data_IF_370865018302
#
_entry.id   IF_370865018302
#
_cell.length_a   1.000
_cell.length_b   1.000
_cell.length_c   1.000
_cell.angle_alpha   90.00
_cell.angle_beta   90.00
_cell.angle_gamma   90.00
#
_symmetry.space_group_name_H-M   'P 1'
#
loop_
_entity.id
_entity.type
_entity.pdbx_description
1 polymer ?
#
# COMPACT_ATOMS: atom_id res chain seq x y z
N UNK A 1 -6.30 -12.22 3.21
CA UNK A 1 -7.18 -12.26 2.01
C UNK A 1 -7.26 -10.46 2.26
N UNK A 2 -7.96 -9.93 1.25
CA UNK A 2 -7.86 -8.20 1.39
C UNK A 2 -9.73 -8.39 1.08
N UNK A 3 -9.68 -7.08 1.98
CA UNK A 3 -11.62 -7.10 1.53
C UNK A 3 -11.77 -6.10 0.07
N UNK A 4 -12.84 -6.66 0.34
CA UNK A 4 -13.35 -5.85 -1.26
C UNK A 4 -14.88 -4.91 -0.72
N UNK A 5 -14.47 -3.84 -1.05
CA UNK A 5 -15.44 -2.90 -0.76
C UNK A 5 -16.59 -2.82 -2.06
N UNK A 6 -17.11 -1.79 -2.29
CA UNK A 6 -18.06 -2.03 -3.36
C UNK A 6 -16.51 -0.96 -4.47
N UNK A 7 -16.87 -2.08 -6.05
CA UNK A 7 -15.67 -1.96 -6.98
C UNK A 7 -16.68 -1.57 -8.01
N UNK A 8 -16.98 -0.25 -8.79
CA UNK A 8 -17.90 -0.14 -10.07
C UNK A 8 -17.12 0.74 -10.87
N UNK A 9 -16.25 1.29 -10.70
CA UNK A 9 -15.49 2.16 -11.57
C UNK A 9 -14.36 1.91 -12.16
N UNK A 10 -13.91 1.88 -13.10
CA UNK A 10 -12.82 2.24 -14.01
C UNK A 10 -11.79 3.09 -13.13
N UNK A 11 -10.84 3.16 -12.84
CA UNK A 11 -9.77 2.05 -13.33
C UNK A 11 -9.73 0.57 -11.78
N UNK A 12 -10.71 0.79 -10.84
CA UNK A 12 -10.47 0.15 -9.58
C UNK A 12 -11.11 -1.47 -10.34
N UNK A 13 -12.24 -1.79 -10.75
CA UNK A 13 -12.44 -2.75 -11.45
C UNK A 13 -11.56 -3.13 -12.32
N UNK A 14 -10.12 -2.93 -13.20
CA UNK A 14 -8.97 -3.63 -13.72
C UNK A 14 -7.89 -4.15 -12.06
N UNK A 15 -7.85 -2.79 -11.50
CA UNK A 15 -7.11 -3.53 -10.18
C UNK A 15 -7.35 -4.87 -9.45
N UNK A 16 -8.63 -4.61 -9.72
CA UNK A 16 -9.44 -5.59 -8.53
C UNK A 16 -9.39 -7.24 -9.29
N UNK A 17 -9.59 -6.84 -11.00
CA UNK A 17 -8.87 -8.18 -11.55
C UNK A 17 -7.44 -8.51 -11.60
N UNK A 18 -6.85 -7.75 -11.69
CA UNK A 18 -5.16 -8.40 -11.63
C UNK A 18 -4.91 -8.94 -10.41
N UNK A 19 -5.58 -8.34 -9.27
CA UNK A 19 -5.35 -9.10 -7.39
C UNK A 19 -5.72 -10.07 -7.77
N UNK A 20 -7.23 -10.49 -8.17
CA UNK A 20 -7.52 -11.83 -8.43
C UNK A 20 -6.78 -12.57 -9.23
N UNK A 21 -6.27 -12.09 -9.97
CA UNK A 21 -5.39 -13.28 -10.84
C UNK A 21 -4.22 -13.40 -10.49
N UNK A 22 -3.29 -12.74 -9.65
CA UNK A 22 -2.64 -13.28 -8.94
C UNK A 22 -2.47 -13.86 -7.64
N UNK A 23 -4.01 -13.63 -7.03
CA UNK A 23 -4.26 -14.60 -5.48
C UNK A 23 -4.54 -15.97 -6.37
N UNK A 24 -4.94 -16.00 -7.43
CA UNK A 24 -5.45 -17.09 -8.22
C UNK A 24 -4.43 -18.52 -8.54
N UNK A 25 -3.28 -17.41 -8.85
CA UNK A 25 -1.89 -17.73 -9.41
C UNK A 25 -1.48 -17.94 -7.98
N UNK A 26 -1.30 -17.76 -6.85
CA UNK A 26 -1.22 -18.04 -5.52
C UNK A 26 0.48 -17.58 -5.54
N UNK A 27 0.51 -16.42 -6.50
CA UNK A 27 1.62 -15.68 -5.85
C UNK A 27 2.03 -15.23 -4.58
N UNK A 28 3.61 -15.21 -4.07
CA UNK A 28 3.58 -15.02 -3.02
C UNK A 28 3.46 -13.71 -2.80
N UNK A 29 3.19 -13.43 -1.54
CA UNK A 29 2.89 -11.66 -1.60
C UNK A 29 1.82 -10.76 -2.51
N UNK A 30 1.18 -11.42 -3.28
CA UNK A 30 0.28 -10.99 -4.36
C UNK A 30 -0.11 -9.69 -4.13
N UNK A 31 -0.62 -9.23 -3.21
CA UNK A 31 -1.17 -8.11 -2.66
C UNK A 31 -0.11 -6.83 -1.80
N UNK A 32 1.25 -7.29 -2.24
CA UNK A 32 2.24 -6.16 -1.71
C UNK A 32 2.18 -5.26 -2.70
N UNK A 33 1.92 -3.94 -2.21
CA UNK A 33 2.70 -2.35 -3.09
C UNK A 33 3.74 -1.64 -2.42
N UNK A 34 4.71 -1.03 -3.49
CA UNK A 34 5.57 -0.35 -2.92
C UNK A 34 5.14 1.47 -2.89
N UNK A 35 5.12 1.57 -1.81
CA UNK A 35 4.32 3.16 -1.65
C UNK A 35 5.49 4.38 -1.07
N UNK A 36 5.95 5.23 -1.98
CA UNK A 36 6.50 6.19 -2.05
C UNK A 36 5.92 7.54 -1.25
N UNK A 37 6.86 8.24 -0.39
CA UNK A 37 6.63 9.21 0.18
C UNK A 37 7.94 9.86 0.01
N UNK A 38 7.53 11.33 0.13
CA UNK A 38 8.57 12.52 0.27
C UNK A 38 8.41 13.10 1.35
N UNK A 39 9.77 13.64 2.01
CA UNK A 39 10.12 14.52 3.23
C UNK A 39 10.14 15.48 2.67
N UNK A 40 10.49 16.92 3.84
CA UNK A 40 10.54 18.21 4.04
C UNK A 40 11.65 18.84 2.61
N UNK A 41 12.45 17.77 2.54
CA UNK A 41 13.28 18.30 1.85
C UNK A 41 13.57 17.63 0.27
N UNK A 42 12.08 17.51 -0.10
CA UNK A 42 12.16 16.97 -1.42
C UNK A 42 12.74 15.68 -1.51
N UNK A 43 13.10 14.74 -0.36
CA UNK A 43 13.75 13.45 -0.79
C UNK A 43 12.37 12.44 -0.40
N UNK A 44 12.32 11.87 -1.82
CA UNK A 44 11.53 10.60 -2.30
C UNK A 44 12.16 9.39 -0.90
N UNK A 45 11.49 8.76 -0.61
CA UNK A 45 11.55 7.10 -0.02
C UNK A 45 10.65 5.96 -0.24
N UNK A 46 10.90 5.16 -0.53
CA UNK A 46 9.99 3.88 -0.72
C UNK A 46 10.33 3.10 0.49
N UNK A 47 9.16 2.16 0.18
CA UNK A 47 8.62 0.39 1.02
C UNK A 47 7.73 -0.52 0.78
N UNK A 48 7.91 -1.16 1.53
CA UNK A 48 6.21 -2.25 0.70
C UNK A 48 5.50 -2.37 1.56
N UNK A 49 4.04 -1.87 1.55
CA UNK A 49 3.31 -2.36 2.56
C UNK A 49 1.86 -3.26 1.67
N UNK A 50 1.19 -4.22 2.53
CA UNK A 50 0.27 -4.57 2.10
C UNK A 50 -1.19 -3.89 2.21
N UNK A 51 -1.81 -4.05 0.83
CA UNK A 51 -3.11 -3.69 0.51
C UNK A 51 -3.92 -4.37 1.39
N UNK A 52 -4.76 -4.09 2.18
CA UNK A 52 -5.80 -4.57 2.82
C UNK A 52 -7.18 -4.63 2.18
N UNK A 53 -7.81 -3.76 1.53
CA UNK A 53 -9.14 -3.16 1.37
C UNK A 53 -8.56 -2.59 -0.27
N UNK A 54 -9.76 -3.00 -0.97
CA UNK A 54 -10.20 -1.78 -2.55
C UNK A 54 -11.45 -1.34 -2.27
N UNK A 55 -11.84 -0.38 -2.76
CA UNK A 55 -12.94 0.42 -3.28
C UNK A 55 -12.80 1.45 -4.10
N UNK A 56 -14.24 1.36 -4.24
CA UNK A 56 -14.04 3.07 -4.93
C UNK A 56 -13.59 4.37 -4.71
N UNK A 57 -13.18 3.81 -3.02
CA UNK A 57 -12.89 5.33 -2.28
C UNK A 57 -11.25 5.26 -2.77
N UNK A 58 -10.68 4.38 -3.04
CA UNK A 58 -8.83 3.92 -2.91
C UNK A 58 -8.64 3.02 -2.46
N UNK A 59 -7.19 2.94 -2.22
CA UNK A 59 -6.35 2.02 -1.61
C UNK A 59 -5.72 1.62 -0.46
N UNK A 60 -6.33 0.52 0.65
CA UNK A 60 -6.25 1.02 2.17
C UNK A 60 -5.17 -0.08 2.54
N UNK A 61 -4.23 0.64 3.71
CA UNK A 61 -3.27 -0.65 4.01
C UNK A 61 -2.97 0.05 5.49
N UNK A 62 -2.78 -0.72 6.44
CA UNK A 62 -2.47 -0.66 7.73
C UNK A 62 -0.69 -0.31 8.18
N UNK A 63 -0.38 0.54 8.73
CA UNK A 63 0.92 1.28 9.24
C UNK A 63 0.72 2.32 10.34
N UNK A 64 2.33 2.24 10.88
CA UNK A 64 2.24 3.35 12.56
C UNK A 64 2.98 4.50 11.37
N UNK A 65 1.57 5.51 12.34
CA UNK A 65 1.98 6.85 11.64
C UNK A 65 2.94 7.96 12.32
N UNK A 66 3.61 7.23 13.06
CA UNK A 66 4.86 7.98 14.13
C UNK A 66 5.97 7.18 12.90
N UNK A 67 5.93 6.47 12.21
CA UNK A 67 7.14 6.07 11.25
C UNK A 67 7.69 7.24 10.14
N UNK A 68 8.91 6.86 9.65
CA UNK A 68 9.17 7.36 8.38
C UNK A 68 8.20 8.15 7.50
N UNK A 69 7.54 6.70 6.88
CA UNK A 69 6.45 7.09 5.90
C UNK A 69 5.16 7.91 6.17
N UNK A 70 4.99 7.62 7.43
CA UNK A 70 3.63 8.41 8.12
C UNK A 70 4.12 9.84 8.11
N UNK A 71 5.29 10.12 8.69
CA UNK A 71 5.70 11.64 9.26
C UNK A 71 5.88 12.39 7.64
N UNK A 72 6.38 11.78 6.59
CA UNK A 72 6.18 12.16 5.39
C UNK A 72 5.03 12.22 5.00
N UNK A 73 4.10 11.68 5.27
CA UNK A 73 2.79 11.82 4.34
C UNK A 73 1.79 12.77 5.19
N UNK A 74 2.37 13.12 6.21
CA UNK A 74 1.75 13.99 7.15
C UNK A 74 2.14 15.49 6.77
N UNK A 75 3.12 15.83 6.41
CA UNK A 75 3.67 16.54 5.40
C UNK A 75 3.35 16.89 4.34
N UNK A 76 3.15 15.82 3.31
CA UNK A 76 3.31 15.77 2.06
C UNK A 76 2.10 14.71 1.57
N UNK A 77 0.99 14.69 1.53
CA UNK A 77 0.03 13.63 1.04
C UNK A 77 0.19 13.24 0.16
N UNK A 78 0.62 13.40 -0.79
CA UNK A 78 1.53 12.90 -2.15
C UNK A 78 1.93 12.37 -2.28
N UNK A 79 1.49 10.62 -2.87
CA UNK A 79 2.48 10.01 -2.80
C UNK A 79 2.25 9.09 -4.06
N UNK A 80 3.20 7.68 -4.59
CA UNK A 80 3.25 6.83 -5.85
C UNK A 80 3.16 5.55 -5.06
N UNK A 81 1.96 4.80 -5.23
CA UNK A 81 2.37 3.16 -5.65
C UNK A 81 2.37 2.63 -6.69
N UNK A 82 3.04 1.68 -6.22
CA UNK A 82 3.50 0.92 -7.47
C UNK A 82 3.26 -1.08 -6.83
N UNK A 83 2.20 -1.51 -7.57
CA UNK A 83 2.52 -3.01 -7.53
C UNK A 83 3.35 -3.83 -9.08
N UNK A 84 3.77 -4.82 -8.67
CA UNK A 84 4.61 -5.50 -9.75
C UNK A 84 4.38 -6.84 -9.62
N UNK A 85 4.11 -7.78 -10.80
CA UNK A 85 3.76 -9.38 -10.58
C UNK A 85 4.29 -9.46 -11.61
N UNK A 86 5.80 -10.20 -11.06
CA UNK A 86 7.18 -10.64 -12.41
C UNK A 86 6.04 -11.40 -12.92
N UNK A 87 5.24 -12.82 -12.24
CA UNK A 87 4.95 -14.01 -13.31
C UNK A 87 3.46 -13.36 -14.20
N UNK A 88 2.81 -12.49 -13.76
CA UNK A 88 1.91 -11.99 -14.86
C UNK A 88 2.39 -11.00 -15.53
N UNK A 89 3.89 -10.51 -15.76
CA UNK A 89 4.22 -9.60 -16.36
C UNK A 89 3.61 -8.59 -16.32
N UNK A 90 2.84 -7.98 -15.37
CA UNK A 90 2.19 -6.68 -14.80
C UNK A 90 2.30 -6.18 -14.23
N UNK A 91 2.57 -4.51 -14.37
CA UNK A 91 2.45 -3.41 -13.38
C UNK A 91 1.28 -2.60 -13.51
N UNK A 92 0.72 -2.20 -12.07
CA UNK A 92 0.43 -0.60 -11.77
C UNK A 92 0.77 0.13 -10.96
N UNK A 93 0.60 1.39 -11.46
CA UNK A 93 1.29 2.88 -11.03
C UNK A 93 0.47 3.32 -10.82
N UNK A 94 0.13 3.66 -9.45
CA UNK A 94 -0.84 4.49 -8.87
C UNK A 94 -0.34 6.03 -8.56
N UNK A 95 -1.08 6.83 -8.71
CA UNK A 95 -0.51 8.09 -8.17
C UNK A 95 -1.81 9.14 -7.62
N UNK A 96 -1.48 9.64 -6.60
CA UNK A 96 -2.84 10.04 -6.14
C UNK A 96 -2.53 10.61 -4.59
N UNK A 97 -3.13 11.16 -3.34
CA UNK A 97 -3.11 11.39 -2.19
C UNK A 97 -3.55 10.47 -0.76
N UNK A 98 -3.26 10.78 0.22
CA UNK A 98 -3.41 9.97 0.99
C UNK A 98 -3.81 10.37 1.87
N UNK A 99 -4.73 10.00 2.96
CA UNK A 99 -5.40 10.51 4.44
C UNK A 99 -5.25 9.53 5.35
N UNK A 100 -5.84 9.42 6.48
CA UNK A 100 -6.42 8.60 7.70
C UNK A 100 -7.50 7.73 7.04
N UNK A 101 -7.47 6.69 7.50
CA UNK A 101 -9.13 6.47 7.72
C UNK A 101 -9.95 6.25 8.57
N UNK A 102 -11.16 6.05 8.58
CA UNK A 102 -11.75 5.82 10.23
C UNK A 102 -10.90 5.50 11.13
N UNK A 103 -11.63 5.75 12.81
CA UNK A 103 -10.50 5.06 13.86
C UNK A 103 -11.74 3.64 13.96
N UNK A 104 -12.87 3.53 13.47
CA UNK A 104 -13.63 2.60 13.54
C UNK A 104 -13.43 0.88 12.61
N UNK A 105 -12.78 1.51 11.36
CA UNK A 105 -12.27 0.37 10.27
C UNK A 105 -10.50 0.62 11.14
N UNK A 106 -10.12 1.04 11.48
CA UNK A 106 -8.59 1.03 12.05
C UNK A 106 -8.89 0.08 13.15
N UNK A 107 -9.81 0.40 14.13
CA UNK A 107 -9.91 -0.99 15.34
C UNK A 107 -10.07 -2.12 14.71
N UNK A 108 -11.64 -2.31 14.20
CA UNK A 108 -11.46 -3.67 13.30
C UNK A 108 -10.69 -4.41 12.34
N UNK A 109 -9.84 -3.73 12.02
CA UNK A 109 -8.90 -4.06 11.34
C UNK A 109 -7.63 -4.57 11.75
N UNK A 110 -7.11 -3.67 13.33
CA UNK A 110 -6.42 -3.83 14.62
C UNK A 110 -6.63 -5.13 15.11
N UNK A 111 -7.96 -5.26 15.61
CA UNK A 111 -8.76 -6.35 16.18
C UNK A 111 -9.13 -7.86 15.28
N UNK A 112 -9.28 -7.70 14.37
CA UNK A 112 -8.96 -8.65 13.38
C UNK A 112 -7.34 -9.75 12.94
N UNK A 113 -6.70 -9.15 13.49
CA UNK A 113 -4.58 -9.56 13.18
C UNK A 113 -4.23 -10.50 14.76
N UNK A 114 -3.59 -11.35 14.37
CA UNK A 114 -2.94 -12.32 15.30
C UNK A 114 -2.82 -11.83 16.44
N UNK A 115 -3.15 -12.42 17.91
CA UNK A 115 -2.89 -11.57 18.73
C UNK A 115 -1.29 -11.04 19.21
N UNK A 116 -0.10 -11.59 18.65
CA UNK A 116 1.08 -11.42 18.69
C UNK A 116 1.49 -10.27 17.43
N UNK A 117 0.76 -9.71 16.53
CA UNK A 117 1.21 -8.58 15.95
C UNK A 117 0.14 -8.06 16.11
N UNK A 118 -0.46 -7.41 16.64
CA UNK A 118 -0.90 -6.44 17.78
C UNK A 118 -0.67 -6.18 18.78
N UNK A 119 0.32 -7.07 19.59
CA UNK A 119 1.56 -6.55 20.87
C UNK A 119 2.75 -6.01 19.75
N UNK A 120 2.85 -6.50 18.55
CA UNK A 120 4.17 -6.31 17.87
C UNK A 120 4.22 -4.48 17.42
N UNK A 121 2.59 -3.89 16.82
CA UNK A 121 2.54 -2.77 17.02
C UNK A 121 2.22 -1.94 17.99
N UNK A 122 2.55 -2.68 18.89
CA UNK A 122 2.14 -1.52 20.30
C UNK A 122 3.51 -1.52 20.79
N UNK A 123 4.04 -2.48 21.17
CA UNK A 123 5.60 -2.08 21.71
C UNK A 123 6.97 -0.89 20.44
N UNK A 124 6.53 -1.56 18.69
CA UNK A 124 7.37 -1.20 17.74
C UNK A 124 7.60 0.59 17.72
N UNK A 125 8.80 1.15 18.17
CA UNK A 125 8.88 2.21 17.75
C UNK A 125 9.58 2.18 16.33
N UNK A 126 8.02 2.35 15.04
CA UNK A 126 8.52 1.12 13.65
C UNK A 126 9.58 3.21 12.79
N UNK A 127 10.46 2.73 12.48
CA UNK A 127 11.64 3.78 11.94
C UNK A 127 12.14 4.07 12.37
N UNK A 128 12.43 3.55 13.84
CA UNK A 128 13.56 4.26 14.96
C UNK A 128 14.47 2.92 15.31
N UNK A 129 15.72 3.52 15.43
CA UNK A 129 16.91 2.57 15.99
C UNK A 129 16.75 1.75 17.02
N UNK A 130 16.99 0.44 16.82
CA UNK A 130 17.08 -0.46 18.65
C UNK A 130 18.07 -1.29 18.76
N UNK A 131 18.85 -1.57 19.85
CA UNK A 131 19.70 -2.13 20.23
C UNK A 131 19.77 -3.58 19.98
N UNK A 132 18.83 -4.03 20.31
CA UNK A 132 18.52 -5.37 19.66
C UNK A 132 17.31 -6.14 18.98
N UNK A 133 17.31 -6.83 17.78
CA UNK A 133 15.74 -7.76 17.89
C UNK A 133 15.89 -8.56 18.90
N UNK A 134 16.28 -9.12 19.51
CA UNK A 134 16.45 -10.01 20.47
C UNK A 134 15.38 -9.55 22.28
N UNK A 135 16.03 -8.32 22.48
CA UNK A 135 15.36 -7.41 22.98
C UNK A 135 13.73 -7.25 22.43
N UNK A 136 13.63 -6.44 21.54
CA UNK A 136 12.00 -6.41 20.86
C UNK A 136 11.37 -7.33 21.06
N UNK A 137 11.77 -8.74 20.61
CA UNK A 137 11.17 -10.31 21.20
C UNK A 137 10.76 -10.37 22.34
N UNK A 138 11.85 -10.01 23.46
CA UNK A 138 11.30 -10.26 24.58
C UNK A 138 10.52 -9.40 25.14
N UNK A 139 10.39 -8.01 24.85
CA UNK A 139 9.40 -7.08 25.58
C UNK A 139 8.29 -7.52 24.61
N UNK A 140 8.04 -7.84 23.42
CA UNK A 140 6.54 -8.80 22.92
C UNK A 140 6.16 -9.72 23.54
N UNK A 141 7.01 -10.34 24.30
CA UNK A 141 6.93 -12.01 25.14
C UNK A 141 6.53 -11.39 26.61
N UNK A 142 7.19 -10.68 27.06
CA UNK A 142 6.95 -10.05 28.44
C UNK A 142 5.31 -9.34 28.16
N UNK A 143 4.80 -8.69 27.16
CA UNK A 143 4.01 -7.90 27.16
C UNK A 143 2.61 -8.76 26.89
N UNK A 144 2.62 -10.07 26.30
CA UNK A 144 1.92 -11.32 25.88
C UNK A 144 1.70 -11.82 27.89
N UNK A 145 2.42 -12.27 28.29
CA UNK A 145 2.87 -12.57 29.86
C UNK A 145 2.02 -11.74 30.82
N UNK A 146 1.83 -10.53 30.35
CA UNK A 146 1.42 -9.60 31.55
C UNK A 146 0.08 -9.39 31.30
N UNK A 147 -0.66 -9.54 30.14
CA UNK A 147 -1.91 -8.73 29.97
C UNK A 147 -2.44 -9.40 29.12
N UNK A 148 -3.78 -9.68 29.56
CA UNK A 148 -4.97 -10.16 28.54
C UNK A 148 -5.77 -10.02 27.53
N UNK A 149 -5.70 -10.53 26.56
CA UNK A 149 -6.18 -10.54 25.13
C UNK A 149 -7.10 -8.96 25.01
N UNK A 150 -8.22 -9.35 25.98
CA UNK A 150 -9.19 -8.50 26.07
C UNK A 150 -8.76 -6.72 26.52
N UNK A 151 -7.66 -7.00 27.19
CA UNK A 151 -7.25 -5.23 27.46
C UNK A 151 -6.26 -4.65 26.45
N UNK A 152 -6.07 -6.02 25.16
CA UNK A 152 -4.85 -4.68 23.93
C UNK A 152 -5.48 -3.98 22.83
N UNK A 153 -5.70 -2.78 23.18
CA UNK A 153 -6.48 -2.29 22.26
C UNK A 153 -5.26 -1.38 21.82
N UNK A 154 -5.47 -1.02 20.02
CA UNK A 154 -4.89 -0.39 19.14
C UNK A 154 -4.44 0.50 19.70
N UNK A 155 -3.27 1.00 19.66
CA UNK A 155 -2.60 2.67 20.05
C UNK A 155 -2.85 3.45 19.22
N UNK A 156 -3.08 4.46 19.29
CA UNK A 156 -3.10 6.00 18.31
C UNK A 156 -2.49 6.30 17.13
N UNK A 157 -1.05 5.62 17.81
CA UNK A 157 -0.34 6.11 16.36
C UNK A 157 -0.14 4.91 15.22
N UNK A 158 -1.16 3.58 15.52
CA UNK A 158 -0.96 2.27 14.44
C UNK A 158 -2.34 2.83 13.67
N UNK A 159 -2.90 2.49 12.79
CA UNK A 159 -4.15 2.49 12.01
C UNK A 159 -4.02 2.60 10.64
N UNK A 160 -5.26 2.64 9.51
CA UNK A 160 -5.04 2.52 8.28
C UNK A 160 -5.47 3.89 7.62
N UNK A 161 -4.23 3.95 6.05
CA UNK A 161 -4.42 4.50 5.21
C UNK A 161 -5.08 4.63 4.25
N UNK A 162 -5.62 5.80 3.74
CA UNK A 162 -6.67 5.11 2.08
C UNK A 162 -5.64 6.31 0.89
N UNK A 163 -5.15 5.45 0.14
CA UNK A 163 -4.45 6.42 -0.66
C UNK A 163 -5.94 6.38 -2.08
N UNK A 164 -6.38 7.62 -2.29
CA UNK A 164 -7.12 8.09 -2.86
C UNK A 164 -6.41 8.19 -4.56
N UNK A 165 -6.77 7.95 -5.54
CA UNK A 165 -5.75 7.66 -7.10
C UNK A 165 -6.38 9.08 -7.58
N UNK A 166 -5.77 9.64 -8.17
CA UNK A 166 -5.99 10.85 -8.97
C UNK A 166 -5.03 10.34 -10.88
N UNK A 167 -4.24 9.03 -10.33
CA UNK A 167 -4.14 8.48 -11.78
C UNK A 167 -3.64 7.23 -11.49
N UNK A 168 -3.97 6.16 -13.12
CA UNK A 168 -3.61 4.53 -12.89
C UNK A 168 -3.14 4.59 -13.54
N UNK A 169 -2.02 3.51 -14.02
CA UNK A 169 -1.71 3.17 -15.08
C UNK A 169 -1.25 1.66 -15.51
N UNK A 170 -1.61 0.81 -15.91
CA UNK A 170 -1.64 -0.18 -16.44
C UNK A 170 -0.33 -0.44 -17.39
N UNK A 171 0.60 -1.35 -17.22
CA UNK A 171 1.50 -1.48 -18.00
C UNK A 171 2.06 -3.59 -18.27
N UNK A 172 1.62 -3.68 -19.41
CA UNK A 172 1.39 -5.16 -19.88
C UNK A 172 2.63 -5.23 -20.77
N UNK A 173 3.94 -6.34 -20.03
CA UNK A 173 4.42 -6.57 -20.98
C UNK A 173 4.08 -7.33 -22.03
N UNK A 174 4.86 -7.23 -23.31
CA UNK A 174 4.88 -7.67 -24.78
C UNK A 174 6.09 -7.27 -25.56
N UNK A 175 6.22 -8.62 -26.61
CA UNK A 175 7.09 -9.27 -27.27
C UNK A 175 7.79 -7.77 -27.73
N UNK A 176 9.89 -7.90 -28.63
CA UNK A 176 10.30 -6.54 -28.92
C UNK A 176 9.93 -5.27 -28.20
N UNK A 177 9.59 -5.31 -27.21
CA UNK A 177 9.43 -3.97 -26.08
C UNK A 177 8.17 -3.19 -26.95
N UNK A 178 7.20 -3.91 -27.13
CA UNK A 178 5.70 -3.29 -27.79
C UNK A 178 5.39 -2.99 -26.52
N UNK A 179 5.41 -2.76 -25.67
CA UNK A 179 4.36 -2.82 -23.82
C UNK A 179 3.21 -2.26 -24.19
N UNK A 180 2.17 -2.76 -23.60
CA UNK A 180 1.29 -1.83 -23.82
C UNK A 180 0.98 -0.99 -22.12
N UNK A 181 0.37 0.44 -22.45
CA UNK A 181 0.39 0.98 -21.40
C UNK A 181 -0.69 2.08 -21.61
N UNK A 182 -1.97 1.67 -20.44
CA UNK A 182 -3.45 2.11 -20.41
C UNK A 182 -3.07 3.26 -19.37
N UNK A 183 -3.38 4.39 -19.32
CA UNK A 183 -3.26 5.26 -18.14
C UNK A 183 -4.67 5.79 -18.21
N UNK A 184 -5.37 5.74 -16.86
CA UNK A 184 -6.92 6.85 -16.31
C UNK A 184 -6.19 7.78 -15.67
N UNK A 185 -6.79 8.64 -16.18
CA UNK A 185 -6.56 10.28 -15.25
C UNK A 185 -7.78 10.43 -14.54
N UNK A 186 -8.12 11.34 -13.42
CA UNK A 186 -9.37 11.64 -13.36
C UNK A 186 -9.14 13.03 -13.32
N UNK A 187 -10.28 13.25 -14.29
CA UNK A 187 -10.14 14.84 -14.26
C UNK A 187 -11.32 15.33 -13.76
N UNK A 188 -11.36 17.02 -13.27
CA UNK A 188 -11.76 17.62 -12.30
C UNK A 188 -13.55 18.11 -12.70
N UNK A 189 -14.38 17.18 -13.74
CA UNK A 189 -15.27 16.73 -13.34
C UNK A 189 -15.97 15.67 -12.84
N UNK A 190 -14.62 14.66 -11.70
CA UNK A 190 -14.70 13.39 -11.14
C UNK A 190 -14.88 12.53 -11.80
N UNK A 191 -14.50 12.69 -13.14
CA UNK A 191 -15.04 11.10 -14.03
C UNK A 191 -13.47 10.86 -14.84
N UNK A 192 -13.48 9.55 -14.65
CA UNK A 192 -11.52 9.00 -15.40
C UNK A 192 -12.02 8.90 -17.22
N UNK A 193 -11.22 9.74 -17.51
CA UNK A 193 -10.61 9.42 -19.05
C UNK A 193 -9.64 8.78 -19.09
N UNK A 194 -9.05 7.45 -20.17
CA UNK A 194 -8.51 6.64 -20.62
C UNK A 194 -7.41 7.02 -21.67
N UNK A 195 -6.60 7.01 -21.67
CA UNK A 195 -5.20 7.26 -22.97
C UNK A 195 -4.31 5.96 -22.63
N UNK A 196 -4.13 5.41 -24.28
CA UNK A 196 -2.74 4.62 -24.68
C UNK A 196 -1.80 5.39 -24.66
N UNK A 197 -0.67 4.81 -24.18
CA UNK A 197 1.02 5.56 -24.40
C UNK A 197 1.52 4.89 -25.11
N UNK A 198 2.94 5.58 -25.58
CA UNK A 198 3.84 4.43 -26.48
C UNK A 198 4.61 4.06 -25.38
N UNK A 199 5.00 2.53 -25.71
CA UNK A 199 6.02 1.94 -24.84
C UNK A 199 6.96 3.14 -24.61
N UNK A 200 7.77 2.90 -23.74
CA UNK A 200 8.85 3.13 -22.99
C UNK A 200 9.74 2.18 -23.95
N UNK A 201 10.45 2.50 -24.95
CA UNK A 201 11.38 2.40 -25.87
C UNK A 201 12.64 2.91 -25.33
N UNK A 202 13.74 2.41 -24.64
CA UNK A 202 14.81 2.32 -23.97
C UNK A 202 16.21 2.57 -25.31
N UNK A 203 16.39 3.50 -25.86
CA UNK A 203 17.37 3.70 -26.36
C UNK A 203 18.59 3.54 -26.23
N UNK A 204 18.76 2.50 -26.31
CA UNK A 204 20.35 2.25 -26.26
C UNK A 204 21.10 3.16 -26.94
N UNK A 205 21.85 3.75 -26.87
CA UNK A 205 23.03 4.38 -27.77
C UNK A 205 24.15 4.11 -27.31
N UNK A 206 24.72 3.14 -27.99
CA UNK A 206 25.63 2.52 -28.26
C UNK A 206 26.66 3.74 -28.49
N UNK A 207 27.28 3.77 -27.52
CA UNK A 207 28.43 5.39 -28.04
C UNK A 207 29.53 3.94 -28.68
#
# INVERSE_FOLDING_TARGET
>A
MIEKGKVSQEPFVEILKILEEAESANLVDWNAMNIASVDQKNQPSSRIVLLKKISDEGLVFYTNYNSRKGKEIELNPKVAVNFWWRELKKQVRVEGIIKKSSEEDSDNYFNSRPLKSRVSAIISNQSSTISSYKDLTKQIDNYLDQNDESSIKRPDHCGLFIVIPNAVEFWQERDNRTHERLKYILEDNQKWSSHLYHPDILVIITL
#
